data_IF_321302775781
#
_entry.id   IF_321302775781
#
_cell.length_a   1.000
_cell.length_b   1.000
_cell.length_c   1.000
_cell.angle_alpha   90.00
_cell.angle_beta   90.00
_cell.angle_gamma   90.00
#
_symmetry.space_group_name_H-M   'P 1'
#
loop_
_entity.id
_entity.type
_entity.pdbx_description
1 polymer ?
#
# COMPACT_ATOMS: atom_id res chain seq x y z
N UNK A 1 5.49 -18.56 -3.17
CA UNK A 1 5.29 -17.12 -2.88
C UNK A 1 5.77 -16.61 -1.49
N UNK A 2 6.20 -15.61 -1.33
CA UNK A 2 6.70 -15.43 0.25
C UNK A 2 6.59 -13.73 0.68
N UNK A 3 6.61 -13.48 1.48
CA UNK A 3 7.59 -11.24 1.88
C UNK A 3 8.30 -12.57 2.97
N UNK A 4 9.52 -11.15 2.48
CA UNK A 4 10.49 -11.72 2.70
C UNK A 4 10.88 -10.37 4.01
N UNK A 5 11.41 -10.52 5.39
CA UNK A 5 11.87 -9.44 6.55
C UNK A 5 13.42 -9.26 5.97
N UNK A 6 13.91 -7.54 5.60
CA UNK A 6 14.95 -7.02 5.08
C UNK A 6 15.43 -6.45 6.29
N UNK A 7 16.63 -6.34 6.81
CA UNK A 7 17.53 -5.64 8.29
C UNK A 7 18.74 -5.50 8.09
N UNK A 8 18.65 -4.17 8.14
CA UNK A 8 19.88 -3.13 7.97
C UNK A 8 19.90 -1.96 8.74
N UNK A 9 20.93 -2.97 9.95
CA UNK A 9 21.26 -2.07 11.41
C UNK A 9 19.67 -2.46 11.83
N UNK A 10 18.97 -1.33 12.41
CA UNK A 10 17.67 -0.95 13.19
C UNK A 10 16.17 -0.87 12.38
N UNK A 11 16.47 -0.55 10.68
CA UNK A 11 15.78 -0.36 9.75
C UNK A 11 14.79 -1.89 9.28
N UNK A 12 14.00 -2.03 8.84
CA UNK A 12 13.45 -3.40 8.87
C UNK A 12 12.67 -2.83 8.11
N UNK A 13 12.26 -3.68 7.15
CA UNK A 13 11.18 -3.70 5.84
C UNK A 13 11.20 -4.74 5.35
N UNK A 14 9.22 -4.76 4.07
CA UNK A 14 9.67 -6.41 3.33
C UNK A 14 9.28 -6.41 1.91
N UNK A 15 9.63 -6.66 1.73
CA UNK A 15 9.38 -6.98 -0.13
C UNK A 15 8.21 -8.74 -0.50
N UNK A 16 8.57 -9.04 -1.49
CA UNK A 16 7.39 -9.71 -1.75
C UNK A 16 7.70 -10.41 -2.97
N UNK A 17 8.20 -11.78 -3.18
CA UNK A 17 8.92 -12.48 -4.16
C UNK A 17 8.31 -12.06 -5.21
N UNK A 18 6.66 -12.16 -5.31
CA UNK A 18 6.34 -11.95 -6.57
C UNK A 18 6.10 -10.57 -7.57
N UNK A 19 6.97 -9.55 -6.75
CA UNK A 19 7.64 -8.24 -7.15
C UNK A 19 9.03 -8.38 -7.52
N UNK A 20 9.29 -9.76 -7.59
CA UNK A 20 10.95 -9.42 -7.79
C UNK A 20 11.26 -9.11 -9.55
N UNK A 21 12.05 -7.49 -9.32
CA UNK A 21 12.51 -7.15 -11.08
C UNK A 21 12.03 -5.52 -10.79
N UNK A 22 11.19 -5.25 -9.64
CA UNK A 22 10.98 -3.49 -9.06
C UNK A 22 11.40 -3.76 -8.04
N UNK A 23 12.29 -2.52 -7.98
CA UNK A 23 12.46 -1.82 -6.48
C UNK A 23 10.91 -1.72 -5.68
N UNK A 24 11.05 -2.61 -4.23
CA UNK A 24 9.49 -1.84 -4.00
C UNK A 24 9.81 -2.51 -2.23
N UNK A 25 9.18 -1.93 -1.11
CA UNK A 25 9.26 -2.10 0.06
C UNK A 25 7.66 -2.07 0.93
N UNK A 26 7.59 -2.61 1.78
CA UNK A 26 6.19 -2.50 2.90
C UNK A 26 7.04 -1.67 4.07
N UNK A 27 7.17 -0.83 4.26
CA UNK A 27 7.96 -0.30 5.69
C UNK A 27 7.45 -0.97 6.92
N UNK A 28 8.12 -1.14 8.11
CA UNK A 28 7.92 -1.00 9.59
C UNK A 28 7.80 0.03 10.12
N UNK A 29 7.97 0.02 10.66
CA UNK A 29 8.03 1.37 12.41
C UNK A 29 9.33 1.63 12.81
N UNK A 30 10.34 0.80 12.34
CA UNK A 30 11.67 0.54 12.52
C UNK A 30 12.52 1.24 11.89
N UNK A 31 13.57 1.49 12.60
CA UNK A 31 14.98 2.03 12.36
C UNK A 31 14.66 3.48 11.18
N UNK A 32 13.99 4.61 11.82
CA UNK A 32 13.52 5.91 11.38
C UNK A 32 14.02 6.65 12.75
N UNK A 33 14.37 8.01 12.61
CA UNK A 33 15.01 9.13 13.40
C UNK A 33 13.84 10.08 14.02
N UNK A 34 12.58 9.17 14.24
CA UNK A 34 11.60 9.85 14.59
C UNK A 34 11.33 9.95 15.93
N UNK A 35 10.74 10.42 16.52
CA UNK A 35 11.16 10.41 18.08
C UNK A 35 9.78 10.55 19.23
N UNK A 36 9.65 10.28 20.56
CA UNK A 36 8.17 10.24 20.84
C UNK A 36 7.45 9.71 20.48
N UNK A 37 6.07 9.76 20.19
CA UNK A 37 4.73 9.09 19.84
C UNK A 37 5.17 8.42 18.24
N UNK A 38 5.89 9.41 17.84
CA UNK A 38 6.44 8.60 16.56
C UNK A 38 7.41 8.25 16.03
N UNK A 39 8.12 7.51 16.66
CA UNK A 39 9.35 6.74 17.45
C UNK A 39 9.27 5.10 16.67
N UNK A 40 9.96 4.79 15.55
CA UNK A 40 10.85 5.43 14.92
C UNK A 40 11.04 5.90 13.27
N UNK A 41 10.57 4.85 12.33
CA UNK A 41 10.15 5.22 10.87
C UNK A 41 8.62 5.64 10.67
N UNK A 42 8.50 7.03 11.01
CA UNK A 42 7.30 7.59 10.61
C UNK A 42 7.79 8.33 9.13
N UNK A 43 6.76 7.65 8.44
CA UNK A 43 6.85 8.18 6.85
C UNK A 43 5.71 9.08 6.22
N UNK A 44 5.15 9.20 7.34
CA UNK A 44 3.45 10.30 7.05
C UNK A 44 4.21 11.91 7.42
N UNK A 45 3.89 12.28 6.10
CA UNK A 45 3.99 13.85 6.25
C UNK A 45 3.30 14.98 6.95
N UNK A 46 1.52 14.39 7.54
CA UNK A 46 0.35 15.14 8.22
C UNK A 46 0.78 14.23 9.36
N UNK A 47 1.45 14.28 10.18
CA UNK A 47 1.68 13.58 11.53
C UNK A 47 1.89 14.36 12.89
N UNK A 48 2.58 15.47 12.70
CA UNK A 48 3.27 16.22 13.29
C UNK A 48 4.64 16.01 13.84
N UNK A 49 5.36 15.41 13.20
CA UNK A 49 6.56 15.13 12.90
C UNK A 49 7.25 16.38 12.28
N UNK A 50 8.73 16.36 12.41
CA UNK A 50 9.48 17.57 11.88
C UNK A 50 9.74 17.06 10.44
N UNK A 51 9.42 18.18 9.55
CA UNK A 51 10.10 17.80 8.18
C UNK A 51 11.26 17.22 7.87
N UNK A 52 12.51 17.23 8.81
CA UNK A 52 13.60 16.91 8.35
C UNK A 52 14.21 15.69 8.61
N UNK A 53 12.89 15.35 9.52
CA UNK A 53 12.86 13.61 10.58
C UNK A 53 12.11 12.65 9.46
N UNK A 54 11.31 13.24 8.93
CA UNK A 54 10.52 12.56 7.40
C UNK A 54 11.15 12.36 6.27
N UNK A 55 11.93 13.25 5.68
CA UNK A 55 13.08 13.45 4.86
C UNK A 55 14.04 12.56 5.19
N UNK A 56 14.85 12.13 5.96
CA UNK A 56 16.06 11.57 6.60
C UNK A 56 14.83 9.60 6.80
N UNK A 57 14.31 9.84 7.35
CA UNK A 57 13.65 8.75 7.05
C UNK A 57 12.92 7.97 5.69
N UNK A 58 12.90 9.02 4.59
CA UNK A 58 12.69 8.18 3.28
C UNK A 58 14.20 8.25 3.10
N UNK A 59 15.15 9.05 3.19
CA UNK A 59 16.44 8.88 2.75
C UNK A 59 17.17 7.75 2.81
N UNK A 60 16.67 7.49 4.11
CA UNK A 60 17.67 5.68 4.75
C UNK A 60 16.61 4.52 4.14
N UNK A 61 15.29 4.81 3.83
CA UNK A 61 14.81 3.71 3.40
C UNK A 61 14.68 3.35 1.72
N UNK A 62 14.79 4.47 1.15
CA UNK A 62 15.49 4.51 0.00
C UNK A 62 17.03 3.82 -0.37
N UNK A 63 17.92 4.11 0.46
CA UNK A 63 19.20 3.59 0.44
C UNK A 63 18.96 2.28 0.64
N UNK A 64 18.03 1.79 1.19
CA UNK A 64 17.85 -0.10 1.50
C UNK A 64 16.99 -0.05 0.55
N UNK A 65 16.24 0.13 -0.05
CA UNK A 65 15.44 -0.12 -1.46
C UNK A 65 15.65 0.40 -3.01
N UNK A 66 16.67 1.50 -2.98
CA UNK A 66 16.70 1.19 -3.88
C UNK A 66 16.16 2.58 -4.69
N UNK A 67 15.63 4.00 -4.09
CA UNK A 67 15.22 5.32 -4.44
C UNK A 67 15.74 6.32 -3.92
N UNK A 68 15.21 7.43 -4.65
CA UNK A 68 15.86 8.59 -4.01
C UNK A 68 14.61 9.39 -3.11
N UNK A 69 14.81 10.16 -2.15
CA UNK A 69 13.01 10.53 -1.87
C UNK A 69 12.59 11.78 -2.72
N UNK A 70 13.54 12.49 -3.58
CA UNK A 70 12.94 12.84 -4.70
C UNK A 70 12.07 12.42 -6.27
N UNK A 71 12.24 10.78 -6.50
CA UNK A 71 11.70 10.70 -6.88
C UNK A 71 10.59 10.01 -6.51
N UNK A 72 9.75 10.32 -5.34
CA UNK A 72 8.86 9.70 -4.77
C UNK A 72 7.42 10.40 -4.97
N UNK A 73 6.52 9.85 -5.17
CA UNK A 73 4.99 10.53 -5.57
C UNK A 73 4.26 9.90 -4.66
N UNK A 74 3.96 10.90 -3.92
CA UNK A 74 2.72 10.78 -3.31
C UNK A 74 0.82 10.65 -3.53
N UNK A 75 0.15 10.44 -3.10
CA UNK A 75 -1.61 11.09 -3.08
C UNK A 75 -2.10 11.25 -1.70
N UNK A 76 -2.69 12.35 -2.11
CA UNK A 76 -3.58 12.66 -1.42
C UNK A 76 -4.75 11.82 -0.97
N UNK A 77 -4.54 10.54 -0.36
CA UNK A 77 -5.55 9.50 0.01
C UNK A 77 -6.45 10.27 0.59
N UNK A 78 -7.86 10.15 0.19
CA UNK A 78 -9.37 10.27 0.47
C UNK A 78 -10.45 9.25 0.30
N UNK A 79 -9.71 7.75 0.17
CA UNK A 79 -10.72 6.19 0.75
C UNK A 79 -11.47 6.78 -0.31
N UNK A 80 -10.80 6.66 -1.75
CA UNK A 80 -12.15 6.62 -2.89
C UNK A 80 -11.15 5.15 -3.82
N UNK A 81 -11.88 5.27 -5.11
CA UNK A 81 -10.84 4.51 -6.09
C UNK A 81 -10.40 5.12 -7.26
N UNK A 82 -10.15 6.52 -7.59
CA UNK A 82 -9.56 6.79 -8.63
C UNK A 82 -7.99 6.62 -8.54
N UNK A 83 -7.84 6.13 -9.66
CA UNK A 83 -6.21 6.08 -9.73
C UNK A 83 -5.36 7.03 -10.73
N UNK A 84 -4.74 7.57 -10.56
CA UNK A 84 -4.18 8.31 -11.71
C UNK A 84 -2.88 8.06 -11.96
N UNK A 85 -2.45 8.15 -13.47
CA UNK A 85 -1.22 8.05 -14.30
C UNK A 85 -0.19 9.08 -14.06
N UNK A 86 1.11 9.05 -13.45
CA UNK A 86 1.95 9.98 -13.11
C UNK A 86 3.01 9.27 -13.88
N UNK A 87 4.12 10.06 -14.23
CA UNK A 87 5.61 10.27 -14.38
C UNK A 87 6.31 10.68 -13.77
N UNK A 88 7.89 11.14 -14.31
CA UNK A 88 8.82 12.13 -13.71
C UNK A 88 8.50 13.67 -13.49
N UNK A 89 7.76 14.34 -14.32
CA UNK A 89 7.17 15.79 -13.56
C UNK A 89 6.60 15.57 -12.31
N UNK A 90 6.05 14.40 -11.91
CA UNK A 90 5.19 14.24 -10.07
C UNK A 90 6.20 14.05 -9.42
N UNK A 91 7.51 14.10 -9.41
CA UNK A 91 8.72 13.37 -8.79
C UNK A 91 8.90 14.92 -7.47
N UNK A 92 8.58 14.59 -5.88
CA UNK A 92 8.88 14.74 -5.29
C UNK A 92 7.22 15.27 -4.50
N UNK A 93 6.13 15.11 -5.39
CA UNK A 93 4.71 15.52 -4.87
C UNK A 93 4.69 14.63 -3.87
N UNK A 94 3.46 15.56 -2.51
CA UNK A 94 3.58 14.68 -1.30
C UNK A 94 4.77 15.22 -0.52
N UNK A 95 5.79 14.60 -0.87
CA UNK A 95 7.26 14.80 -0.05
C UNK A 95 7.83 16.41 -0.03
N UNK A 96 8.02 17.18 -0.90
CA UNK A 96 8.48 18.27 -1.42
C UNK A 96 7.92 19.53 -2.19
N UNK A 97 6.49 18.50 -2.06
CA UNK A 97 5.30 19.97 -2.51
C UNK A 97 4.05 19.29 -2.36
N UNK A 98 2.69 20.10 -2.42
CA UNK A 98 1.82 19.53 -1.99
C UNK A 98 1.36 18.46 -2.65
N UNK A 99 0.47 17.46 -2.83
CA UNK A 99 -0.33 16.56 -3.52
C UNK A 99 -1.69 17.53 -3.39
N UNK A 100 -2.32 18.21 -5.04
CA UNK A 100 -3.44 18.80 -4.92
C UNK A 100 -4.50 17.77 -5.25
N UNK A 101 -4.30 17.04 -5.71
CA UNK A 101 -5.75 16.32 -6.17
C UNK A 101 -5.50 14.84 -5.04
N UNK A 102 -6.64 14.44 -4.62
CA UNK A 102 -7.38 13.70 -4.19
C UNK A 102 -7.54 11.93 -4.94
N UNK A 103 -6.40 10.94 -4.64
CA UNK A 103 -6.65 9.77 -5.34
C UNK A 103 -6.13 8.97 -4.20
N UNK A 104 -6.50 7.52 -4.41
CA UNK A 104 -6.03 6.62 -3.76
C UNK A 104 -5.12 5.17 -4.54
N UNK A 105 -5.48 5.49 -5.60
CA UNK A 105 -3.89 4.49 -6.75
C UNK A 105 -3.18 5.85 -7.22
N UNK A 106 -1.86 5.04 -8.04
CA UNK A 106 -1.06 6.01 -8.49
C UNK A 106 -0.72 4.14 -9.90
N UNK A 107 -0.34 4.48 -11.05
CA UNK A 107 0.17 3.92 -12.27
C UNK A 107 1.40 4.73 -12.85
N UNK A 108 2.07 3.75 -12.99
CA UNK A 108 3.85 4.55 -13.99
C UNK A 108 4.11 3.04 -15.25
N UNK A 109 4.71 4.14 -16.29
CA UNK A 109 6.09 2.81 -16.98
C UNK A 109 7.38 4.06 -17.03
N UNK A 110 7.20 5.04 -16.14
CA UNK A 110 8.39 5.68 -16.10
C UNK A 110 9.29 5.13 -15.37
N UNK A 111 10.96 5.05 -15.49
CA UNK A 111 12.03 4.52 -14.60
C UNK A 111 12.08 5.76 -13.55
N UNK A 112 13.11 5.53 -12.40
CA UNK A 112 13.09 7.35 -12.04
C UNK A 112 11.64 7.33 -10.88
N UNK A 113 10.39 6.71 -10.94
CA UNK A 113 9.52 7.31 -10.51
C UNK A 113 9.15 6.52 -8.79
N UNK A 114 8.92 6.81 -7.98
CA UNK A 114 8.70 5.93 -6.82
C UNK A 114 7.21 6.18 -6.65
N UNK A 115 6.24 5.23 -6.47
CA UNK A 115 5.00 5.14 -6.11
C UNK A 115 4.68 5.08 -4.96
N UNK A 116 3.92 5.63 -3.90
CA UNK A 116 4.49 5.66 -2.67
C UNK A 116 2.63 6.09 -1.96
N UNK A 117 2.07 5.12 -0.92
CA UNK A 117 1.03 4.80 -0.82
C UNK A 117 1.11 4.64 1.11
N UNK A 118 0.51 5.70 1.74
CA UNK A 118 0.81 5.52 2.95
C UNK A 118 -0.37 4.27 3.41
N UNK A 119 -0.14 3.80 4.78
CA UNK A 119 -0.94 3.21 5.73
C UNK A 119 -1.02 3.13 6.74
N UNK A 120 -1.81 3.09 8.07
CA UNK A 120 -1.78 2.67 9.55
C UNK A 120 -2.69 1.68 9.55
N UNK A 121 -3.09 0.46 9.41
CA UNK A 121 -4.38 -0.63 9.17
C UNK A 121 -5.05 -0.51 7.48
N UNK A 122 -5.27 0.04 6.82
CA UNK A 122 -5.54 0.31 5.43
C UNK A 122 -4.41 -0.38 4.56
N UNK A 123 -5.01 -1.11 3.27
CA UNK A 123 -4.21 -2.50 2.99
C UNK A 123 -4.11 -1.45 1.68
N UNK A 124 -2.34 -1.87 1.64
CA UNK A 124 -1.45 -1.39 0.46
C UNK A 124 -1.42 -2.44 -0.50
N UNK A 125 -1.44 -2.10 -1.70
CA UNK A 125 -1.30 -3.02 -2.94
C UNK A 125 -0.61 -2.68 -4.03
N UNK A 126 0.64 -3.42 -3.98
CA UNK A 126 1.53 -2.72 -5.38
C UNK A 126 1.41 -3.99 -6.25
N UNK A 127 1.99 -3.64 -7.50
CA UNK A 127 1.47 -4.17 -8.88
C UNK A 127 2.74 -4.11 -10.24
N UNK A 128 2.97 -5.08 -10.62
CA UNK A 128 4.42 -5.23 -11.35
C UNK A 128 3.61 -6.14 -12.55
N UNK A 129 3.89 -5.19 -13.87
CA UNK A 129 4.22 -5.91 -15.23
C UNK A 129 5.51 -6.17 -15.63
N UNK A 130 6.15 -7.42 -15.44
CA UNK A 130 7.48 -6.99 -15.96
C UNK A 130 7.65 -7.52 -17.65
N UNK A 131 6.44 -7.17 -17.98
CA UNK A 131 6.64 -7.40 -19.93
C UNK A 131 6.49 -5.83 -20.25
N UNK A 132 5.17 -5.25 -19.48
CA UNK A 132 4.51 -4.01 -20.01
C UNK A 132 5.46 -2.97 -19.36
N UNK A 133 6.28 -3.35 -18.50
CA UNK A 133 7.50 -2.48 -17.72
C UNK A 133 6.53 -1.34 -17.10
N UNK A 134 5.79 -1.73 -16.69
CA UNK A 134 4.78 -0.62 -15.94
C UNK A 134 4.63 -1.39 -14.27
N UNK A 135 4.15 -0.39 -13.52
CA UNK A 135 3.83 -0.62 -11.90
C UNK A 135 2.93 0.10 -11.24
N UNK A 136 2.03 -0.22 -10.26
CA UNK A 136 0.85 0.60 -9.82
C UNK A 136 1.14 0.17 -8.29
N UNK A 137 0.48 1.31 -7.47
CA UNK A 137 0.20 1.61 -6.09
C UNK A 137 -1.51 1.71 -5.70
N UNK A 138 -1.66 0.83 -4.98
CA UNK A 138 -3.37 1.87 -4.45
C UNK A 138 -2.94 1.45 -2.77
N UNK A 139 -3.88 2.49 -2.23
CA UNK A 139 -4.55 2.51 -0.98
C UNK A 139 -5.96 2.00 -0.62
N UNK A 140 -5.99 0.90 -0.16
CA UNK A 140 -7.34 0.06 -0.23
C UNK A 140 -8.17 0.19 1.53
N UNK A 141 -8.23 1.06 1.84
CA UNK A 141 -8.91 1.25 2.99
C UNK A 141 -10.85 0.67 2.57
N UNK A 142 -11.04 0.16 3.73
CA UNK A 142 -12.76 -0.28 3.11
C UNK A 142 -13.41 0.42 2.61
N UNK A 143 -13.64 1.38 2.13
CA UNK A 143 -14.73 2.40 1.24
C UNK A 143 -13.92 1.90 0.14
N UNK A 144 -12.62 2.08 -0.05
CA UNK A 144 -11.63 1.77 -1.21
C UNK A 144 -11.45 0.66 -1.85
N UNK A 145 -11.63 -0.06 -0.73
CA UNK A 145 -12.14 -1.95 -1.32
C UNK A 145 -13.22 -2.12 -1.54
N UNK A 146 -14.45 -1.90 -1.15
CA UNK A 146 -15.53 -1.98 -1.52
C UNK A 146 -15.71 -1.04 -3.17
N UNK A 147 -15.14 0.10 -3.10
CA UNK A 147 -15.37 0.56 -4.66
C UNK A 147 -14.70 0.16 -5.64
N UNK A 148 -13.71 -1.40 -5.36
CA UNK A 148 -12.63 -1.91 -6.41
C UNK A 148 -11.45 -1.59 -6.20
N UNK A 149 -10.70 -0.48 -5.85
CA UNK A 149 -9.37 0.07 -5.99
C UNK A 149 -8.50 -0.53 -6.46
N UNK A 150 -8.09 -1.70 -5.92
CA UNK A 150 -7.93 -2.87 -6.78
C UNK A 150 -7.48 -3.48 -7.91
N UNK A 151 -8.99 -3.54 -8.25
CA UNK A 151 -9.11 -4.04 -9.87
C UNK A 151 -8.86 -2.89 -10.82
N UNK A 152 -9.26 -1.30 -10.19
CA UNK A 152 -9.25 -0.12 -10.96
C UNK A 152 -7.81 0.23 -11.42
N UNK A 153 -6.80 -0.10 -10.55
CA UNK A 153 -5.20 0.21 -10.73
C UNK A 153 -4.80 -0.72 -11.96
N UNK A 154 -5.12 -1.89 -11.87
CA UNK A 154 -4.86 -3.19 -12.90
C UNK A 154 -6.08 -2.55 -14.27
N UNK A 155 -6.97 -1.87 -14.29
CA UNK A 155 -7.65 -1.42 -15.22
C UNK A 155 -7.37 -0.12 -15.66
N UNK A 156 -6.47 0.80 -15.02
CA UNK A 156 -5.68 1.36 -15.34
C UNK A 156 -4.27 1.55 -16.14
N UNK A 157 -3.76 0.49 -15.05
CA UNK A 157 -2.26 -0.01 -16.12
C UNK A 157 -2.62 -0.68 -17.40
N UNK A 158 -3.64 -1.37 -17.65
CA UNK A 158 -3.87 -1.90 -19.32
C UNK A 158 -4.55 -0.92 -20.28
N UNK A 159 -5.36 0.30 -19.27
CA UNK A 159 -5.94 1.37 -20.14
C UNK A 159 -4.49 2.31 -20.89
N UNK A 160 -3.42 2.50 -19.41
CA UNK A 160 -2.33 3.50 -20.03
C UNK A 160 -1.12 2.69 -20.59
N UNK A 161 -1.05 1.67 -20.62
CA UNK A 161 0.14 0.58 -20.64
C UNK A 161 0.21 -0.73 -21.54
N UNK A 162 -1.07 -1.08 -21.75
CA UNK A 162 -1.31 -2.10 -22.63
C UNK A 162 -1.14 -3.29 -22.05
N UNK A 163 -0.89 -3.34 -20.17
CA UNK A 163 -0.65 -4.36 -19.58
C UNK A 163 -1.67 -5.65 -19.90
N UNK A 164 -1.24 -7.12 -19.82
CA UNK A 164 -2.12 -7.80 -19.66
C UNK A 164 -2.39 -8.15 -17.86
N UNK A 165 -3.70 -8.30 -17.47
CA UNK A 165 -3.40 -8.79 -16.34
C UNK A 165 -2.95 -10.19 -15.99
N UNK A 166 -2.93 -11.15 -17.09
CA UNK A 166 -2.34 -12.18 -16.36
C UNK A 166 -0.62 -11.87 -16.25
N UNK A 167 -0.18 -11.04 -16.95
CA UNK A 167 1.19 -10.42 -16.76
C UNK A 167 1.31 -9.70 -15.25
N UNK A 168 0.41 -9.33 -14.69
CA UNK A 168 0.57 -8.73 -13.96
C UNK A 168 0.81 -9.42 -12.81
N UNK A 169 1.53 -8.89 -11.69
CA UNK A 169 1.88 -9.55 -10.48
C UNK A 169 1.09 -8.70 -9.51
N UNK A 170 0.95 -9.05 -8.30
CA UNK A 170 0.22 -8.47 -7.19
C UNK A 170 0.85 -8.76 -5.80
N UNK A 171 1.23 -7.69 -5.00
CA UNK A 171 1.61 -7.99 -3.54
C UNK A 171 0.32 -6.97 -2.62
N UNK A 172 -0.20 -7.78 -1.99
CA UNK A 172 -1.45 -7.50 -0.88
C UNK A 172 -0.81 -7.00 0.71
N UNK A 173 -0.18 -5.91 1.00
CA UNK A 173 1.05 -5.76 1.99
C UNK A 173 0.33 -5.99 3.66
N UNK A 174 1.19 -5.68 4.42
CA UNK A 174 0.49 -5.53 6.00
C UNK A 174 -0.65 -5.00 5.73
N UNK A 175 -1.86 -5.20 6.46
CA UNK A 175 -2.87 -4.30 6.90
C UNK A 175 -3.47 -5.34 8.07
N UNK A 176 -4.61 -4.21 9.01
CA UNK A 176 -5.42 -4.84 9.73
C UNK A 176 -6.07 -5.87 9.22
N UNK A 177 -5.69 -7.26 10.03
CA UNK A 177 -6.03 -8.52 9.86
C UNK A 177 -7.85 -8.94 10.25
N UNK A 178 -8.12 -9.84 9.79
CA UNK A 178 -9.63 -10.55 10.10
C UNK A 178 -9.63 -10.69 11.63
N UNK A 179 -8.19 -10.90 12.61
CA UNK A 179 -8.49 -10.65 13.76
C UNK A 179 -8.73 -9.97 14.77
N UNK A 180 -9.01 -8.50 14.25
CA UNK A 180 -8.68 -7.28 14.55
C UNK A 180 -9.54 -6.11 13.90
N UNK A 181 -10.08 -6.51 12.56
CA UNK A 181 -10.93 -5.44 11.89
C UNK A 181 -12.29 -6.15 12.63
N UNK A 182 -12.48 -5.50 13.38
CA UNK A 182 -14.03 -5.60 13.94
C UNK A 182 -14.73 -4.74 13.66
N UNK A 183 -15.87 -4.51 12.74
CA UNK A 183 -16.86 -3.45 11.83
C UNK A 183 -18.35 -3.86 12.61
N UNK A 184 -19.46 -2.31 11.88
CA UNK A 184 -20.29 -2.71 12.21
C UNK A 184 -21.10 -3.47 10.98
N UNK A 185 -22.47 -3.44 10.53
CA UNK A 185 -23.11 -3.82 9.22
C UNK A 185 -22.56 -2.94 7.88
N UNK A 186 -22.60 -1.75 8.17
CA UNK A 186 -22.14 -0.91 7.20
C UNK A 186 -20.94 -1.71 5.99
N UNK A 187 -19.55 -2.10 6.76
CA UNK A 187 -18.87 -2.58 6.16
C UNK A 187 -19.10 -4.01 5.37
N UNK A 188 -19.45 -5.12 5.63
CA UNK A 188 -20.10 -5.91 5.66
C UNK A 188 -20.85 -5.89 3.84
N UNK A 189 -21.99 -5.38 4.23
CA UNK A 189 -23.03 -4.78 3.85
C UNK A 189 -22.80 -4.33 2.69
N UNK A 190 -21.64 -3.24 2.37
CA UNK A 190 -20.52 -2.42 1.32
C UNK A 190 -20.11 -3.89 0.36
N UNK A 191 -19.23 -4.60 1.09
CA UNK A 191 -18.36 -5.33 0.12
C UNK A 191 -19.89 -6.68 -0.60
N UNK A 192 -21.13 -7.41 0.08
CA UNK A 192 -21.43 -8.01 -0.40
C UNK A 192 -22.30 -7.34 -1.49
N UNK A 193 -22.43 -5.87 -1.48
CA UNK A 193 -22.99 -5.31 -2.56
C UNK A 193 -22.03 -5.18 -3.80
N UNK A 194 -21.07 -5.33 -3.21
CA UNK A 194 -19.91 -4.73 -4.38
C UNK A 194 -19.22 -6.16 -4.68
N UNK A 195 -19.28 -7.39 -4.27
CA UNK A 195 -18.73 -8.47 -4.33
C UNK A 195 -19.97 -9.76 -4.60
N UNK A 196 -21.12 -9.41 -4.49
CA UNK A 196 -22.30 -10.66 -3.99
C UNK A 196 -21.74 -11.85 -3.19
N UNK A 197 -21.75 -12.88 -3.41
CA UNK A 197 -21.66 -13.94 -2.38
C UNK A 197 -20.14 -14.16 -2.53
N UNK A 198 -19.44 -13.58 -3.20
CA UNK A 198 -17.91 -14.00 -2.76
C UNK A 198 -17.28 -13.16 -1.32
N UNK A 199 -17.82 -12.22 -1.35
CA UNK A 199 -17.54 -11.11 -0.26
C UNK A 199 -17.92 -12.04 1.20
N UNK A 200 -18.40 -13.69 1.02
CA UNK A 200 -18.69 -13.91 2.43
C UNK A 200 -17.36 -14.86 2.93
N UNK A 201 -16.71 -15.41 1.89
CA UNK A 201 -15.52 -15.87 2.01
C UNK A 201 -14.70 -14.69 2.57
N UNK A 202 -14.61 -13.69 2.92
CA UNK A 202 -13.49 -12.52 3.61
C UNK A 202 -14.58 -12.36 5.00
N UNK A 203 -15.70 -12.48 5.19
CA UNK A 203 -16.81 -12.03 6.32
C UNK A 203 -16.90 -12.76 7.65
N UNK A 204 -16.86 -13.36 8.68
CA UNK A 204 -16.99 -14.01 9.95
C UNK A 204 -18.04 -13.01 10.67
N UNK A 205 -19.24 -13.34 10.72
CA UNK A 205 -19.94 -12.91 11.47
C UNK A 205 -19.54 -13.11 13.40
N UNK A 206 -20.02 -12.26 14.41
CA UNK A 206 -19.61 -12.36 15.21
C UNK A 206 -20.74 -11.61 17.02
N UNK A 207 -21.34 -11.85 16.81
CA UNK A 207 -22.77 -11.97 17.55
C UNK A 207 -23.33 -10.32 16.80
N UNK A 208 -23.59 -9.34 17.67
CA UNK A 208 -23.56 -8.09 16.84
C UNK A 208 -23.29 -7.42 16.09
N UNK A 209 -21.56 -7.78 15.57
CA UNK A 209 -20.60 -7.45 14.68
C UNK A 209 -20.05 -8.39 13.96
N UNK A 210 -19.24 -7.50 12.84
CA UNK A 210 -18.69 -8.54 11.98
C UNK A 210 -16.97 -8.00 11.83
N UNK A 211 -16.03 -9.26 11.59
CA UNK A 211 -14.85 -9.56 11.00
C UNK A 211 -14.65 -9.37 9.65
N UNK A 212 -14.26 -8.56 9.27
CA UNK A 212 -13.99 -8.68 7.56
C UNK A 212 -12.36 -8.40 7.04
N UNK A 213 -11.97 -9.41 6.16
CA UNK A 213 -10.26 -9.62 5.59
C UNK A 213 -10.21 -8.84 4.56
N UNK A 214 -9.69 -7.61 4.59
CA UNK A 214 -9.83 -6.69 3.66
C UNK A 214 -8.55 -7.01 2.36
N UNK A 215 -7.29 -8.02 2.81
CA UNK A 215 -6.80 -8.18 1.96
C UNK A 215 -7.51 -9.34 1.41
N UNK A 216 -8.05 -10.59 1.82
CA UNK A 216 -8.97 -11.15 0.71
C UNK A 216 -9.63 -11.12 0.07
N UNK A 217 -10.77 -9.96 0.14
CA UNK A 217 -11.40 -9.21 -0.81
C UNK A 217 -10.49 -8.28 -1.65
N UNK A 218 -9.59 -7.62 -1.91
CA UNK A 218 -8.59 -6.97 -2.61
C UNK A 218 -8.01 -8.47 -3.28
N UNK A 219 -7.77 -9.26 -3.13
CA UNK A 219 -7.58 -10.70 -3.44
C UNK A 219 -8.37 -11.05 -4.18
N UNK A 220 -9.73 -10.84 -4.19
CA UNK A 220 -11.02 -11.15 -5.03
C UNK A 220 -11.13 -10.21 -6.07
N UNK A 221 -10.68 -9.15 -5.67
CA UNK A 221 -11.31 -8.14 -6.74
C UNK A 221 -9.78 -7.87 -8.41
N UNK A 222 -8.56 -8.47 -7.59
CA UNK A 222 -7.47 -8.51 -8.42
C UNK A 222 -7.58 -9.59 -9.15
N UNK A 223 -8.14 -11.10 -8.46
CA UNK A 223 -8.25 -12.16 -9.37
C UNK A 223 -9.97 -11.72 -10.57
N UNK A 224 -10.91 -10.75 -10.04
CA UNK A 224 -11.78 -10.46 -11.23
C UNK A 224 -11.49 -9.83 -12.22
N UNK A 225 -9.98 -8.82 -11.74
CA UNK A 225 -9.44 -8.14 -12.75
C UNK A 225 -8.47 -8.97 -13.75
N UNK A 226 -8.50 -10.58 -13.55
CA UNK A 226 -7.53 -11.28 -14.36
C UNK A 226 -6.25 -12.01 -13.82
N UNK A 227 -6.02 -11.06 -12.98
CA UNK A 227 -4.71 -11.38 -12.10
C UNK A 227 -4.48 -12.63 -11.40
N UNK A 228 -3.36 -13.61 -11.53
CA UNK A 228 -3.20 -15.19 -10.98
C UNK A 228 -2.34 -15.16 -10.18
N UNK A 229 -1.12 -13.86 -10.73
CA UNK A 229 -0.15 -14.10 -9.10
C UNK A 229 -0.30 -12.76 -8.12
N UNK A 230 -1.00 -13.49 -6.91
CA UNK A 230 -1.46 -12.77 -6.26
C UNK A 230 -0.43 -13.13 -4.80
N UNK A 231 0.10 -12.41 -3.66
CA UNK A 231 0.90 -12.69 -3.01
C UNK A 231 0.23 -12.36 -1.63
N UNK A 232 -0.28 -12.40 -0.55
CA UNK A 232 -0.73 -11.71 0.62
C UNK A 232 -0.27 -12.15 1.30
N UNK A 233 0.26 -10.97 2.39
CA UNK A 233 0.81 -10.73 3.59
C UNK A 233 -0.03 -11.53 5.02
N UNK A 234 0.65 -12.69 5.72
CA UNK A 234 0.23 -13.01 6.54
C UNK A 234 0.16 -11.69 7.95
N UNK A 235 0.82 -10.89 7.68
CA UNK A 235 0.80 -9.49 8.93
C UNK A 235 -0.36 -8.86 9.51
N UNK A 236 -0.42 -8.59 10.53
CA UNK A 236 -1.95 -8.13 11.29
C UNK A 236 -1.16 -6.62 11.67
N UNK A 237 -1.07 -5.69 11.35
CA UNK A 237 -0.93 -4.65 11.70
C UNK A 237 -0.91 -3.95 13.65
N UNK A 238 -2.92 -4.28 13.82
CA UNK A 238 -2.97 -4.23 14.86
C UNK A 238 -2.82 -5.33 16.07
N UNK A 239 -2.21 -6.48 15.61
CA UNK A 239 -1.53 -7.58 16.66
C UNK A 239 -0.06 -7.02 16.54
N UNK A 240 0.52 -6.33 15.87
CA UNK A 240 2.04 -6.38 15.57
C UNK A 240 1.97 -4.92 15.97
N UNK A 241 1.93 -3.95 17.26
CA UNK A 241 1.67 -2.88 17.43
C UNK A 241 3.25 -2.31 17.00
N UNK A 242 4.12 -3.10 18.14
CA UNK A 242 5.81 -3.05 18.33
C UNK A 242 6.25 -2.76 16.97
N UNK A 243 5.44 -3.53 16.05
CA UNK A 243 6.01 -3.40 14.27
C UNK A 243 5.58 -2.86 13.20
N UNK A 244 3.96 -2.62 13.55
CA UNK A 244 3.81 -1.86 12.78
C UNK A 244 2.72 -0.57 13.53
N UNK A 245 2.71 0.57 12.38
CA UNK A 245 1.56 1.90 12.73
C UNK A 245 0.41 1.07 12.55
N UNK A 246 -0.42 1.17 13.86
CA UNK A 246 -2.30 1.15 13.87
C UNK A 246 -2.77 2.18 14.32
N UNK A 247 -3.96 2.70 13.42
CA UNK A 247 -4.93 3.30 13.45
C UNK A 247 -5.91 2.85 14.95
N UNK A 248 -6.45 1.45 14.65
CA UNK A 248 -6.76 0.61 15.40
C UNK A 248 -6.66 0.57 16.99
N UNK A 249 -5.16 0.78 17.32
CA UNK A 249 -4.56 0.33 18.07
C UNK A 249 -4.71 2.36 19.02
N UNK A 250 -3.91 2.75 18.87
CA UNK A 250 -3.52 4.02 19.11
C UNK A 250 -4.29 5.12 18.35
N UNK A 251 -5.45 5.10 17.69
CA UNK A 251 -5.94 6.18 16.74
C UNK A 251 -4.85 7.37 16.11
N UNK A 252 -5.45 8.85 16.49
CA UNK A 252 -4.33 9.59 15.69
C UNK A 252 -2.99 9.52 16.36
N UNK A 253 -2.63 9.34 17.45
CA UNK A 253 -1.21 9.08 18.16
C UNK A 253 -0.62 8.42 17.17
N UNK A 254 0.09 8.73 16.15
CA UNK A 254 0.67 7.31 15.60
C UNK A 254 1.50 8.13 14.22
N UNK A 255 2.59 7.36 13.73
CA UNK A 255 3.35 7.54 12.40
C UNK A 255 2.50 6.83 11.13
N UNK A 256 2.88 6.99 9.91
CA UNK A 256 2.24 6.02 9.19
C UNK A 256 3.35 5.11 8.69
N UNK A 257 3.23 3.75 8.19
CA UNK A 257 4.09 3.22 7.60
C UNK A 257 3.93 3.35 5.36
N UNK A 258 4.71 3.01 4.81
CA UNK A 258 4.71 3.39 3.25
C UNK A 258 4.29 1.94 2.81
N UNK A 259 3.93 1.88 1.55
CA UNK A 259 4.47 0.82 0.74
C UNK A 259 5.11 1.39 -0.81
N UNK A 260 6.21 1.18 -1.44
CA UNK A 260 6.94 1.55 -2.16
C UNK A 260 6.74 0.79 -3.20
N UNK A 261 6.81 1.24 -4.74
CA UNK A 261 7.33 0.77 -5.58
C UNK A 261 8.18 1.51 -7.04
N UNK A 262 8.96 1.05 -7.40
CA UNK A 262 9.95 1.71 -8.31
C UNK A 262 10.27 0.82 -8.95
N UNK A 263 10.70 1.48 -10.78
CA UNK A 263 10.86 0.57 -11.77
C UNK A 263 12.48 0.70 -11.76
N UNK A 264 13.23 -1.00 -11.59
CA UNK A 264 14.68 -0.69 -11.97
C UNK A 264 15.24 -0.05 -13.30
N UNK A 265 15.87 1.00 -13.16
CA UNK A 265 16.66 0.81 -14.47
C UNK A 265 16.78 -0.46 -15.31
N UNK A 266 17.23 -0.20 -16.67
CA UNK A 266 18.13 -0.96 -17.60
C UNK A 266 19.68 -0.96 -17.53
N UNK A 267 20.32 -1.63 -16.71
CA UNK A 267 21.63 -1.69 -16.48
C UNK A 267 21.95 -1.89 -18.04
#
# INVERSE_FOLDING_TARGET
MSFRVHREGELEYLTSDVLDGAAHCFSTRFGGVSEGALASLNLGTHRGDRPENVLENYASLGRAVGFAPEETVFTKQVHSALVERVGRADCGRGLQREAEHGVDGLVTNEPGVALTIFSADCTPVLLFDPIARAIGAAHAGWRGTAAGIAARAVEAMQREFGCRPENIRAAVGPCIGPCCFETDADVPDAMRAALGSEAGQAIRPAGAKFYVDLKRLNAIWLRRAGVTCIDISADCTACQPQRFWSHRRVGNARGSLAAIIRLREEG
#
